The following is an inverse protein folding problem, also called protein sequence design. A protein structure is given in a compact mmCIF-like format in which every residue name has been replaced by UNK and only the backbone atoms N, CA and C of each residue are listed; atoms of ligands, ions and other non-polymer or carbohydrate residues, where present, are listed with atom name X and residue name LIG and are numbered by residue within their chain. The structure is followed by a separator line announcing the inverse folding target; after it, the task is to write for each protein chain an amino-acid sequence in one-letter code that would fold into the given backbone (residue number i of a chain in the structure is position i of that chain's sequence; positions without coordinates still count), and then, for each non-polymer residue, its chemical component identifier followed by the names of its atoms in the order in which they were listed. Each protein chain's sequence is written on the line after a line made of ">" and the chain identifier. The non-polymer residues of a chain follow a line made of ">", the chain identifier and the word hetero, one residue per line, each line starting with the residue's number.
data_IF_275027291062
#
_entry.id   IF_275027291062
#
_cell.length_a   1.000
_cell.length_b   1.000
_cell.length_c   1.000
_cell.angle_alpha   90.00
_cell.angle_beta   90.00
_cell.angle_gamma   90.00
#
_symmetry.space_group_name_H-M   'P 1'
#
loop_
_entity.id
_entity.type
_entity.pdbx_description
1 polymer ?
#
# COMPACT_ATOMS: atom_id res chain seq x y z
N UNK A 1 -2.90 -21.84 -8.44
CA UNK A 1 -2.17 -20.84 -8.21
C UNK A 1 -2.87 -19.76 -8.90
N UNK A 2 -3.77 -19.52 -8.52
CA UNK A 2 -4.56 -18.22 -9.26
C UNK A 2 -5.35 -17.71 -7.66
N UNK A 3 -5.79 -18.21 -7.21
CA UNK A 3 -6.21 -18.24 -5.46
C UNK A 3 -6.08 -16.95 -4.92
N UNK A 4 -4.57 -16.41 -4.56
CA UNK A 4 -4.54 -15.85 -3.38
C UNK A 4 -4.83 -14.33 -3.60
N UNK A 5 -4.42 -13.98 -5.51
CA UNK A 5 -4.66 -12.74 -5.51
C UNK A 5 -6.33 -12.41 -5.75
N UNK A 6 -6.80 -13.65 -5.99
CA UNK A 6 -8.46 -13.31 -6.21
C UNK A 6 -9.12 -13.26 -4.95
N UNK A 7 -8.64 -13.69 -3.68
CA UNK A 7 -8.94 -13.59 -2.21
C UNK A 7 -8.92 -12.22 -2.00
N UNK A 8 -7.21 -11.73 -2.16
CA UNK A 8 -6.98 -10.12 -2.38
C UNK A 8 -7.97 -9.16 -2.86
N UNK A 9 -8.35 -9.91 -3.97
CA UNK A 9 -8.84 -8.53 -4.65
C UNK A 9 -10.31 -8.38 -4.17
N UNK A 10 -10.79 -9.59 -3.74
CA UNK A 10 -12.41 -9.50 -3.08
C UNK A 10 -12.16 -8.49 -1.43
N UNK A 11 -11.02 -8.95 -1.01
CA UNK A 11 -10.64 -8.10 0.67
C UNK A 11 -10.80 -7.04 -0.13
N UNK A 12 -10.24 -5.96 -1.05
CA UNK A 12 -10.30 -4.54 -1.52
C UNK A 12 -12.01 -4.04 -1.42
N UNK A 13 -12.86 -4.78 -2.00
CA UNK A 13 -14.30 -4.72 -2.16
C UNK A 13 -14.68 -4.13 0.03
N UNK A 14 -14.28 -5.20 0.53
CA UNK A 14 -14.47 -5.09 1.95
C UNK A 14 -13.94 -3.91 2.52
N UNK A 15 -12.71 -3.42 2.01
CA UNK A 15 -12.10 -1.87 2.46
C UNK A 15 -12.38 -0.70 1.41
N UNK A 16 -12.76 -0.73 0.32
CA UNK A 16 -13.98 -0.19 -0.26
C UNK A 16 -15.03 0.49 0.31
N UNK A 17 -15.48 -0.22 1.25
CA UNK A 17 -17.14 0.38 2.40
C UNK A 17 -16.39 1.06 3.28
N UNK A 18 -15.14 1.07 4.08
CA UNK A 18 -14.78 1.36 5.18
C UNK A 18 -14.43 2.95 5.86
N UNK A 19 -15.68 3.65 6.37
CA UNK A 19 -15.67 4.76 6.18
C UNK A 19 -14.61 5.92 6.41
N UNK A 20 -13.40 5.63 7.16
CA UNK A 20 -12.24 5.81 7.03
C UNK A 20 -10.83 4.88 6.80
N UNK A 21 -10.18 5.03 5.84
CA UNK A 21 -9.17 4.17 5.13
C UNK A 21 -7.74 4.70 4.84
N UNK A 22 -6.84 3.88 5.74
CA UNK A 22 -5.52 4.33 5.76
C UNK A 22 -4.64 3.58 3.81
N UNK A 23 -4.33 3.99 3.01
CA UNK A 23 -3.66 3.22 2.37
C UNK A 23 -1.93 3.05 2.42
N UNK A 24 -1.13 2.52 3.39
CA UNK A 24 0.10 2.70 3.31
C UNK A 24 0.77 1.59 2.05
N UNK A 25 1.96 2.14 1.70
CA UNK A 25 2.48 1.46 0.55
C UNK A 25 4.08 1.78 0.86
N UNK A 26 4.79 0.55 1.02
CA UNK A 26 6.54 0.38 1.13
C UNK A 26 6.29 1.18 0.08
N UNK A 27 7.83 2.24 -0.41
CA UNK A 27 8.37 2.60 -1.61
C UNK A 27 9.12 1.79 -2.06
N UNK A 28 10.28 1.15 -1.34
CA UNK A 28 11.36 0.06 -1.93
C UNK A 28 10.98 -0.87 -2.65
N UNK A 29 10.76 -1.46 -3.46
CA UNK A 29 10.50 -3.34 -3.96
C UNK A 29 8.92 -2.91 -3.46
N UNK A 30 8.07 -2.33 -3.07
CA UNK A 30 6.71 -2.03 -3.08
C UNK A 30 6.17 -1.34 -4.32
N UNK A 31 6.47 0.11 -4.39
CA UNK A 31 5.89 0.60 -4.96
C UNK A 31 7.02 1.42 -6.59
N UNK A 32 8.43 1.07 -5.73
CA UNK A 32 9.52 0.90 -6.99
C UNK A 32 10.14 -0.05 -6.93
N UNK A 33 10.55 -1.19 -7.97
CA UNK A 33 10.47 -2.05 -8.46
C UNK A 33 12.46 -2.41 -7.72
N UNK A 34 12.94 -3.23 -7.68
CA UNK A 34 13.84 -3.37 -7.64
C UNK A 34 14.71 -3.37 -8.45
N UNK A 35 16.00 -2.26 -8.16
CA UNK A 35 16.91 -1.63 -9.11
C UNK A 35 16.93 -0.37 -9.73
N UNK A 36 14.99 -0.19 -9.20
CA UNK A 36 14.51 1.34 -9.89
C UNK A 36 14.40 2.32 -8.55
N UNK A 37 14.97 3.91 -8.95
CA UNK A 37 14.82 4.52 -8.36
C UNK A 37 13.51 5.04 -8.13
N UNK A 38 12.67 4.66 -8.92
CA UNK A 38 11.28 5.56 -9.03
C UNK A 38 9.79 4.34 -8.83
N UNK A 39 9.09 5.15 -8.40
CA UNK A 39 7.73 4.04 -8.40
C UNK A 39 7.11 4.04 -10.14
N UNK A 40 6.29 2.66 -9.88
CA UNK A 40 5.39 2.62 -11.07
C UNK A 40 4.37 3.55 -11.10
N UNK A 41 5.10 4.11 -12.39
CA UNK A 41 3.69 5.81 -12.15
C UNK A 41 2.29 5.15 -12.48
N UNK A 42 1.81 3.94 -12.81
CA UNK A 42 0.25 3.20 -12.19
C UNK A 42 -0.05 3.56 -11.22
N UNK A 43 0.98 3.15 -9.98
CA UNK A 43 0.58 3.30 -8.50
C UNK A 43 0.76 4.43 -8.10
N UNK A 44 1.72 5.65 -8.56
CA UNK A 44 1.25 6.86 -8.57
C UNK A 44 0.24 7.26 -8.75
N UNK A 45 -0.76 7.43 -9.76
CA UNK A 45 -1.80 7.42 -10.43
C UNK A 45 -3.25 6.92 -9.61
N UNK A 46 -3.16 5.18 -9.28
CA UNK A 46 -4.00 4.81 -8.11
C UNK A 46 -3.98 5.76 -6.50
N UNK A 47 -2.67 5.98 -6.11
CA UNK A 47 -2.62 7.29 -5.09
C UNK A 47 -3.26 7.94 -4.96
N UNK A 48 -2.95 8.73 -6.19
CA UNK A 48 -3.60 10.09 -6.60
C UNK A 48 -4.79 10.16 -6.85
N UNK A 49 -5.97 9.37 -7.22
CA UNK A 49 -7.06 8.67 -7.08
C UNK A 49 -7.94 8.99 -5.83
N UNK A 50 -6.78 7.76 -5.11
CA UNK A 50 -7.23 7.00 -3.61
C UNK A 50 -6.89 8.51 -2.57
N UNK A 51 -6.16 9.54 -2.64
CA UNK A 51 -5.79 10.87 -2.25
C UNK A 51 -7.45 11.66 -1.99
N UNK A 52 -7.84 11.73 -3.40
CA UNK A 52 -9.09 12.46 -3.32
C UNK A 52 -10.40 11.72 -3.19
N UNK A 53 -10.71 10.50 -2.74
CA UNK A 53 -11.62 10.21 -2.05
C UNK A 53 -11.92 10.20 -0.78
N UNK A 54 -12.76 10.62 -0.40
CA UNK A 54 -13.13 11.00 0.95
C UNK A 54 -12.97 10.18 2.00
N UNK A 55 -12.66 10.77 3.13
CA UNK A 55 -12.14 9.27 4.21
C UNK A 55 -10.85 8.84 3.95
N UNK A 56 -10.09 9.15 3.32
CA UNK A 56 -9.12 8.18 2.67
C UNK A 56 -7.34 9.30 2.94
N UNK A 57 -6.47 8.12 3.59
CA UNK A 57 -5.71 8.88 3.88
C UNK A 57 -4.66 8.12 3.15
N UNK A 58 -3.26 8.82 2.29
CA UNK A 58 -2.55 7.66 1.41
C UNK A 58 -0.87 8.20 2.53
N UNK A 59 -0.58 7.31 2.53
CA UNK A 59 1.27 7.09 2.67
C UNK A 59 1.77 6.13 2.00
N UNK A 60 3.21 6.81 1.89
CA UNK A 60 4.30 6.38 1.36
C UNK A 60 5.36 6.02 2.54
N UNK A 61 5.63 4.58 2.67
CA UNK A 61 6.31 4.31 3.80
C UNK A 61 7.66 3.83 3.09
N UNK A 62 8.84 4.44 3.78
CA UNK A 62 10.66 4.72 3.60
C UNK A 62 11.34 4.91 4.27
N UNK A 63 12.27 4.25 4.53
CA UNK A 63 14.01 4.22 5.42
C UNK A 63 14.23 5.17 4.55
N UNK A 64 14.50 5.75 3.36
CA UNK A 64 15.16 7.26 2.83
C UNK A 64 14.65 8.77 3.10
N UNK A 65 15.35 9.20 3.39
CA UNK A 65 14.82 10.61 3.89
C UNK A 65 13.38 11.02 3.03
N UNK A 66 12.48 11.99 3.69
CA UNK A 66 11.50 11.81 3.19
C UNK A 66 11.04 13.16 2.09
N UNK A 67 11.95 13.99 1.99
CA UNK A 67 12.07 14.82 1.07
C UNK A 67 12.51 14.35 -0.13
N UNK A 68 13.44 13.02 -0.21
CA UNK A 68 13.71 12.42 -1.45
C UNK A 68 12.97 11.46 -1.99
N UNK A 69 11.95 11.21 -1.33
CA UNK A 69 10.99 9.76 -1.33
C UNK A 69 9.79 10.74 -2.25
N UNK A 70 9.43 12.53 -1.53
CA UNK A 70 8.50 12.99 -2.17
C UNK A 70 8.85 13.56 -3.47
N UNK A 71 10.13 13.96 -4.03
CA UNK A 71 10.85 14.05 -4.61
C UNK A 71 10.18 12.90 -6.25
N UNK A 72 11.19 11.75 -5.71
CA UNK A 72 10.96 10.47 -6.72
C UNK A 72 9.25 10.00 -7.03
N UNK A 73 8.43 10.44 -5.68
CA UNK A 73 7.12 10.12 -6.11
C UNK A 73 6.59 11.44 -7.13
N UNK A 74 7.32 12.72 -6.82
CA UNK A 74 6.60 13.36 -7.79
C UNK A 74 7.10 12.92 -9.29
N UNK A 75 8.23 12.82 -9.38
CA UNK A 75 9.05 11.91 -10.92
C UNK A 75 8.14 11.18 -11.59
N UNK A 76 7.58 10.29 -10.55
CA UNK A 76 6.46 9.02 -11.11
C UNK A 76 5.35 9.38 -11.40
N UNK A 77 5.10 10.78 -11.14
CA UNK A 77 3.71 11.07 -11.23
C UNK A 77 2.45 11.61 -10.07
N UNK A 78 2.94 11.47 -8.94
CA UNK A 78 2.58 11.54 -7.65
C UNK A 78 2.06 13.26 -7.60
N UNK A 79 1.03 13.88 -7.20
CA UNK A 79 0.61 15.00 -7.05
C UNK A 79 0.97 15.90 -6.11
N UNK A 80 1.37 15.24 -4.86
CA UNK A 80 1.48 15.74 -3.63
C UNK A 80 0.36 15.23 -2.35
N UNK A 81 0.36 15.67 -1.38
CA UNK A 81 -0.50 15.14 -0.45
C UNK A 81 -0.37 13.96 0.43
N UNK A 82 0.36 13.24 -0.46
CA UNK A 82 1.08 11.41 0.42
C UNK A 82 1.23 12.18 1.36
N UNK A 83 1.22 11.10 2.70
CA UNK A 83 2.18 11.46 3.83
C UNK A 83 3.07 10.35 3.41
N UNK A 84 4.15 11.08 4.16
CA UNK A 84 6.06 9.83 4.05
C UNK A 84 6.07 10.17 5.40
N UNK A 85 6.22 8.38 6.00
CA UNK A 85 6.82 7.84 6.83
C UNK A 85 7.56 7.28 7.30
N UNK A 86 8.42 7.26 8.35
CA UNK A 86 9.75 5.11 8.32
C UNK A 86 8.24 4.49 8.91
N UNK A 87 9.24 3.57 8.78
CA UNK A 87 8.52 1.78 9.03
C UNK A 87 8.23 1.99 10.37
N UNK A 88 8.56 2.65 11.47
CA UNK A 88 8.70 2.89 12.64
C UNK A 88 7.30 3.40 13.12
N UNK A 89 7.00 4.26 12.52
CA UNK A 89 6.13 5.47 12.23
C UNK A 89 4.58 5.20 11.94
N UNK A 90 4.51 4.07 11.22
CA UNK A 90 3.38 3.61 10.93
C UNK A 90 2.26 3.08 11.96
N UNK A 91 2.75 2.55 12.64
CA UNK A 91 1.72 2.25 13.78
C UNK A 91 0.98 3.53 14.35
N UNK A 92 2.08 4.29 14.73
CA UNK A 92 1.17 5.86 15.33
C UNK A 92 0.12 6.42 13.97
N UNK A 93 0.57 6.32 12.62
CA UNK A 93 0.14 6.90 11.86
C UNK A 93 -1.15 6.22 11.76
N UNK A 94 -1.17 5.04 11.65
CA UNK A 94 -2.27 3.93 11.99
C UNK A 94 -3.67 4.58 12.83
N UNK A 95 -2.62 4.84 13.96
CA UNK A 95 -3.78 5.30 15.22
C UNK A 95 -4.05 6.84 15.15
N UNK A 96 -3.30 7.36 14.30
CA UNK A 96 -4.11 8.63 14.38
C UNK A 96 -5.30 8.99 13.09
N UNK A 97 -4.98 8.45 11.91
CA UNK A 97 -6.20 8.27 10.79
C UNK A 97 -7.11 7.23 11.48
N UNK A 98 -7.49 6.50 12.31
CA UNK A 98 -8.15 5.70 12.75
C UNK A 98 -8.92 5.24 11.22
N UNK A 99 -9.86 3.99 11.90
CA UNK A 99 -10.76 3.41 10.83
C UNK A 99 -9.79 1.83 10.76
N UNK A 100 -9.90 1.23 9.09
CA UNK A 100 -9.29 0.55 8.54
C UNK A 100 -8.03 0.72 7.79
N UNK A 101 -7.14 0.39 8.18
CA UNK A 101 -5.52 -0.01 6.68
C UNK A 101 -5.20 -1.44 5.61
N UNK A 102 -5.11 -0.42 4.77
CA UNK A 102 -4.48 -1.67 3.87
C UNK A 102 -3.27 -0.83 3.90
N UNK A 103 -2.30 -1.95 4.16
CA UNK A 103 -0.46 -1.94 4.14
C UNK A 103 0.04 -2.97 3.20
N UNK A 104 1.07 -2.31 2.26
CA UNK A 104 1.10 -3.32 1.41
C UNK A 104 3.01 -2.83 1.37
N UNK A 105 3.92 -3.43 1.69
CA UNK A 105 5.17 -3.27 1.78
C UNK A 105 6.41 -4.81 1.47
N UNK A 106 7.19 -4.80 1.46
CA UNK A 106 8.43 -5.62 1.42
C UNK A 106 8.76 -6.32 2.71
N UNK A 107 8.42 -5.32 3.81
CA UNK A 107 9.10 -5.28 5.32
C UNK A 107 7.87 -5.66 6.01
N UNK A 108 8.00 -7.14 6.23
CA UNK A 108 7.12 -7.84 7.64
C UNK A 108 6.66 -6.94 8.79
N UNK A 109 7.76 -5.99 9.00
CA UNK A 109 7.96 -5.40 10.25
C UNK A 109 6.59 -4.33 10.00
N UNK A 110 6.64 -3.67 8.78
CA UNK A 110 5.70 -2.99 8.65
C UNK A 110 3.62 -3.00 8.91
N UNK A 111 4.10 -4.67 8.72
CA UNK A 111 2.50 -5.86 8.69
C UNK A 111 2.25 -5.67 10.13
N UNK A 112 3.36 -5.26 10.81
CA UNK A 112 3.35 -5.54 12.18
C UNK A 112 1.97 -4.72 13.04
N UNK A 113 1.04 -5.72 14.23
CA UNK A 113 0.16 -4.51 14.80
C UNK A 113 -0.84 -4.13 14.13
N UNK A 114 -1.18 -4.81 12.78
CA UNK A 114 -2.31 -4.76 12.14
C UNK A 114 -3.85 -5.30 12.88
N UNK A 115 -4.97 -4.59 13.12
CA UNK A 115 -5.86 -5.25 13.76
C UNK A 115 -6.54 -6.08 12.42
N UNK A 116 -7.30 -7.05 13.23
CA UNK A 116 -8.49 -8.07 12.39
C UNK A 116 -9.10 -7.47 11.25
N UNK A 117 -9.57 -6.02 11.45
CA UNK A 117 -10.10 -5.85 10.13
C UNK A 117 -9.21 -5.19 9.12
N UNK A 118 -7.88 -4.54 9.40
CA UNK A 118 -7.17 -4.37 9.15
C UNK A 118 -6.63 -5.38 7.31
N UNK A 119 -5.63 -5.11 6.30
CA UNK A 119 -5.27 -5.87 5.20
C UNK A 119 -3.84 -5.89 5.27
N UNK A 120 -2.98 -6.42 5.72
CA UNK A 120 -1.67 -7.03 5.66
C UNK A 120 -1.34 -7.58 4.25
N UNK A 121 -0.75 -6.61 3.24
CA UNK A 121 0.02 -7.24 1.56
C UNK A 121 1.76 -7.69 1.87
N UNK A 122 1.95 -8.31 1.77
CA UNK A 122 3.90 -8.52 1.48
C UNK A 122 4.28 -8.80 0.25
N UNK A 123 4.85 -7.74 -0.25
CA UNK A 123 5.31 -7.63 -1.55
C UNK A 123 6.77 -8.78 -1.25
N UNK A 124 6.47 -9.77 -2.45
CA UNK A 124 7.55 -10.99 -2.16
C UNK A 124 7.44 -12.33 -3.24
N UNK A 125 8.40 -12.18 -3.80
CA UNK A 125 8.13 -13.62 -5.31
C UNK A 125 8.77 -14.35 -4.98
N UNK A 126 9.33 -14.57 -3.48
CA UNK A 126 9.57 -16.22 -2.50
C UNK A 126 8.06 -16.77 -2.27
N UNK A 127 7.62 -18.01 -3.07
CA UNK A 127 6.88 -18.80 -2.28
C UNK A 127 7.13 -19.66 -1.38
N UNK A 128 7.86 -18.94 -0.10
CA UNK A 128 7.78 -19.94 1.29
C UNK A 128 6.58 -20.66 1.90
N UNK A 129 5.86 -21.52 1.52
CA UNK A 129 4.83 -22.26 2.31
C UNK A 129 4.62 -22.38 3.07
N UNK A 130 5.76 -21.78 4.73
CA UNK A 130 5.73 -22.10 5.60
C UNK A 130 5.48 -20.52 6.09
N UNK A 131 5.36 -19.50 5.69
CA UNK A 131 4.97 -18.28 5.93
C UNK A 131 3.48 -17.77 6.64
N UNK A 132 3.71 -16.88 7.18
CA UNK A 132 2.90 -16.35 8.60
C UNK A 132 1.75 -15.19 8.05
N UNK A 133 0.72 -15.88 7.17
CA UNK A 133 -0.84 -15.75 7.39
C UNK A 133 -1.03 -14.43 6.56
N UNK A 134 0.03 -13.60 5.90
CA UNK A 134 -0.43 -12.13 5.24
C UNK A 134 -0.49 -12.67 3.80
N UNK A 135 -1.79 -11.86 3.14
CA UNK A 135 -1.48 -11.55 1.83
C UNK A 135 -0.28 -11.29 0.92
N UNK A 136 -0.22 -11.59 -0.32
CA UNK A 136 0.92 -11.87 -0.73
C UNK A 136 0.94 -10.88 -2.28
N UNK A 137 1.34 -10.33 -2.37
CA UNK A 137 1.47 -9.88 -4.03
C UNK A 137 3.38 -10.16 -4.76
N UNK A 138 3.42 -10.75 -5.93
CA UNK A 138 4.90 -11.12 -6.08
C UNK A 138 5.88 -10.02 -6.78
N UNK A 139 5.02 -8.78 -7.03
CA UNK A 139 5.68 -7.93 -7.41
C UNK A 139 5.09 -6.16 -7.07
N UNK A 140 5.86 -5.16 -7.85
CA UNK A 140 5.13 -4.21 -8.18
C UNK A 140 4.03 -3.66 -8.88
N UNK A 141 4.20 -4.91 -10.09
CA UNK A 141 3.16 -4.87 -10.98
C UNK A 141 1.63 -5.10 -10.33
N UNK A 142 1.77 -6.28 -9.74
CA UNK A 142 0.97 -7.17 -8.53
C UNK A 142 0.27 -5.67 -7.36
N UNK A 143 0.85 -4.71 -7.11
CA UNK A 143 1.08 -3.87 -6.16
C UNK A 143 0.00 -2.94 -7.12
N UNK A 144 0.16 -2.77 -7.90
CA UNK A 144 -0.81 -1.73 -8.59
C UNK A 144 -2.35 -2.50 -9.41
N UNK A 145 -2.29 -3.57 -9.06
CA UNK A 145 -3.30 -4.73 -9.76
C UNK A 145 -4.25 -4.27 -8.59
N UNK A 146 -4.11 -4.62 -7.10
CA UNK A 146 -4.53 -4.28 -5.52
C UNK A 146 -4.60 -2.79 -5.40
N UNK A 147 -4.04 -1.43 -5.73
CA UNK A 147 -4.57 0.17 -5.80
C UNK A 147 -5.55 0.19 -6.74
N UNK A 148 -5.56 -0.07 -7.70
CA UNK A 148 -6.41 -0.17 -9.20
C UNK A 148 -8.09 -0.85 -8.46
N UNK A 149 -8.08 -1.94 -7.94
CA UNK A 149 -9.13 -2.63 -7.78
C UNK A 149 -9.89 -1.91 -6.40
N UNK A 150 -9.05 -1.13 -5.49
CA UNK A 150 -9.41 -1.05 -4.12
C UNK A 150 -9.72 1.01 -4.99
N UNK A 151 -9.19 1.08 -5.79
CA UNK A 151 -9.65 2.31 -6.51
C UNK A 151 -11.06 2.01 -7.09
N UNK A 152 -11.21 0.99 -7.78
CA UNK A 152 -12.80 0.37 -7.83
C UNK A 152 -13.85 0.53 -6.89
N UNK A 153 -13.48 -0.39 -6.10
CA UNK A 153 -14.26 -0.93 -5.18
C UNK A 153 -15.01 0.74 -4.19
N UNK A 154 -13.55 1.41 -3.47
CA UNK A 154 -13.68 2.84 -3.24
C UNK A 154 -14.70 4.11 -3.90
N UNK A 155 -15.12 3.55 -5.30
CA UNK A 155 -15.56 5.08 -5.75
C UNK A 155 -16.97 4.62 -6.19
N UNK A 156 -17.68 3.21 -5.54
CA UNK A 156 -19.14 2.61 -5.29
C UNK A 156 -19.94 2.73 -4.41
#
# INVERSE_FOLDING_TARGET
>A
METDLEELLADMASLGEAPTLLVACGFDGALSPDGEDRAVQQSSEALNVLLALPGTTVAVVSRRPADEVSELMFLSGSKGGLRMCGPGDLAALRREVGGVALVIDVDPESLEGLGASDVGVLVDDDEDPDDDGHRRVADADEVVEVLEELVSARRH
#
